data_IF_430435107129
#
_entry.id   IF_430435107129
#
_cell.length_a   1.000
_cell.length_b   1.000
_cell.length_c   1.000
_cell.angle_alpha   90.00
_cell.angle_beta   90.00
_cell.angle_gamma   90.00
#
_symmetry.space_group_name_H-M   'P 1'
#
loop_
_entity.id
_entity.type
_entity.pdbx_description
1 polymer ?
#
# COMPACT_ATOMS: atom_id res chain seq x y z
N UNK A 1 -25.03 1.19 18.07
CA UNK A 1 -24.84 2.01 16.35
C UNK A 1 -24.20 2.76 16.53
N UNK A 2 -23.36 2.95 15.21
CA UNK A 2 -22.69 4.25 14.73
C UNK A 2 -23.58 4.82 14.05
N UNK A 3 -23.26 6.13 14.65
CA UNK A 3 -23.46 7.29 13.86
C UNK A 3 -22.52 8.04 13.03
N UNK A 4 -23.28 8.48 11.36
CA UNK A 4 -22.41 9.20 10.72
C UNK A 4 -21.53 8.53 9.83
N UNK A 5 -20.60 7.39 10.66
CA UNK A 5 -20.44 6.86 9.17
C UNK A 5 -20.66 5.27 9.05
N UNK A 6 -21.05 4.95 7.76
CA UNK A 6 -21.57 3.36 8.03
C UNK A 6 -20.91 2.82 6.87
N UNK A 7 -19.85 2.28 6.92
CA UNK A 7 -19.42 1.00 6.20
C UNK A 7 -19.70 0.23 5.57
N UNK A 8 -19.81 0.00 4.75
CA UNK A 8 -20.39 -1.90 4.34
C UNK A 8 -19.46 -2.87 4.67
N UNK A 9 -19.56 -3.92 4.74
CA UNK A 9 -18.53 -4.72 5.76
C UNK A 9 -17.98 -5.09 4.94
N UNK A 10 -17.62 -5.11 3.60
CA UNK A 10 -16.79 -5.46 2.60
C UNK A 10 -15.73 -4.57 2.61
N UNK A 11 -16.12 -2.73 2.37
CA UNK A 11 -15.43 -2.01 2.13
C UNK A 11 -14.47 -1.91 3.30
N UNK A 12 -14.98 -2.66 4.88
CA UNK A 12 -14.20 -2.03 6.28
C UNK A 12 -13.04 -3.06 5.59
N UNK A 13 -13.54 -4.73 5.36
CA UNK A 13 -12.27 -5.50 4.86
C UNK A 13 -11.02 -5.27 3.89
N UNK A 14 -11.85 -4.76 3.10
CA UNK A 14 -10.99 -4.38 1.71
C UNK A 14 -9.65 -2.98 2.60
N UNK A 15 -9.87 -2.14 3.18
CA UNK A 15 -8.81 -1.55 3.85
C UNK A 15 -8.51 -2.11 4.85
N UNK A 16 -8.62 -2.79 5.85
CA UNK A 16 -7.85 -3.62 6.00
C UNK A 16 -6.86 -4.62 5.50
N UNK A 17 -7.54 -5.00 4.75
CA UNK A 17 -6.13 -5.64 3.60
C UNK A 17 -5.32 -4.77 2.89
N UNK A 18 -5.66 -3.82 2.35
CA UNK A 18 -4.98 -2.32 2.26
C UNK A 18 -3.97 -2.33 3.29
N UNK A 19 -4.04 -1.78 4.07
CA UNK A 19 -3.37 -1.56 5.62
C UNK A 19 -2.33 -2.92 5.62
N UNK A 20 -2.62 -4.13 5.89
CA UNK A 20 -1.98 -5.17 5.99
C UNK A 20 -0.89 -5.15 5.23
N UNK A 21 -1.33 -5.20 3.88
CA UNK A 21 -0.55 -5.35 2.63
C UNK A 21 1.03 -3.99 3.06
N UNK A 22 0.23 -2.47 3.25
CA UNK A 22 1.19 -1.45 3.29
C UNK A 22 2.17 -1.89 4.16
N UNK A 23 1.58 -2.54 5.53
CA UNK A 23 2.49 -2.79 6.73
C UNK A 23 3.56 -3.66 6.48
N UNK A 24 3.20 -5.05 5.77
CA UNK A 24 4.33 -4.99 4.95
C UNK A 24 5.60 -4.99 4.73
N UNK A 25 4.92 -4.36 3.36
CA UNK A 25 6.10 -3.33 2.63
C UNK A 25 6.89 -2.63 3.49
N UNK A 26 6.30 -2.07 4.32
CA UNK A 26 7.20 -1.25 5.42
C UNK A 26 7.95 -2.21 5.83
N UNK A 27 7.66 -2.95 6.68
CA UNK A 27 8.45 -3.81 7.08
C UNK A 27 9.71 -4.16 6.61
N UNK A 28 9.28 -4.47 4.94
CA UNK A 28 10.38 -5.15 4.20
C UNK A 28 11.60 -4.03 3.56
N UNK A 29 10.88 -2.98 3.80
CA UNK A 29 11.35 -2.20 3.51
C UNK A 29 12.72 -1.72 4.57
N UNK A 30 12.25 -1.71 5.54
CA UNK A 30 13.20 -1.61 6.81
C UNK A 30 14.67 -2.45 7.09
N UNK A 31 13.70 -3.96 7.15
CA UNK A 31 14.73 -4.78 6.95
C UNK A 31 15.68 -5.16 5.84
N UNK A 32 15.39 -4.15 4.56
CA UNK A 32 16.21 -4.18 3.63
C UNK A 32 17.19 -3.36 3.38
N UNK A 33 16.55 -2.09 3.79
CA UNK A 33 17.30 -1.00 3.52
C UNK A 33 17.38 0.29 4.76
N UNK A 34 18.28 1.06 4.98
CA UNK A 34 18.84 1.81 5.95
C UNK A 34 17.75 2.88 5.98
N UNK A 35 17.22 3.10 4.80
CA UNK A 35 16.65 4.04 4.82
C UNK A 35 15.81 4.27 3.13
N UNK A 36 14.57 4.89 3.53
CA UNK A 36 14.00 4.46 1.75
C UNK A 36 12.81 5.65 1.64
N UNK A 37 12.28 6.53 0.26
CA UNK A 37 11.86 7.13 0.02
C UNK A 37 10.52 6.50 -0.41
N UNK A 38 9.85 6.20 -0.10
CA UNK A 38 8.90 5.62 -1.28
C UNK A 38 7.70 6.24 -1.46
N UNK A 39 7.05 6.14 -2.39
CA UNK A 39 5.73 6.31 -2.59
C UNK A 39 4.58 5.57 -2.62
N UNK A 40 3.57 5.33 -2.48
CA UNK A 40 2.51 4.60 -2.72
C UNK A 40 1.21 5.30 -3.75
N UNK A 41 0.80 4.86 -4.89
CA UNK A 41 -0.13 5.01 -6.05
C UNK A 41 -1.15 3.98 -5.57
N UNK A 42 -2.03 4.26 -5.71
CA UNK A 42 -3.27 3.33 -5.82
C UNK A 42 -4.17 3.43 -7.03
N UNK A 43 -4.39 2.42 -7.72
CA UNK A 43 -5.14 2.43 -8.77
C UNK A 43 -5.84 0.96 -9.10
N UNK A 44 -6.92 1.07 -10.26
CA UNK A 44 -7.73 -0.26 -10.30
C UNK A 44 -7.86 -0.53 -11.33
N UNK A 45 -7.48 -1.52 -12.16
CA UNK A 45 -7.48 -1.94 -13.13
C UNK A 45 -8.46 -3.58 -13.18
N UNK A 46 -9.20 -3.50 -14.33
CA UNK A 46 -9.89 -4.82 -14.34
C UNK A 46 -9.99 -5.67 -13.26
N UNK A 47 -10.85 -4.49 -12.36
CA UNK A 47 -11.65 -5.11 -11.22
C UNK A 47 -10.56 -5.11 -10.13
N UNK A 48 -9.35 -5.16 -10.06
CA UNK A 48 -8.18 -5.19 -9.22
C UNK A 48 -7.83 -3.79 -8.63
N UNK A 49 -7.60 -3.73 -7.43
CA UNK A 49 -6.66 -2.81 -6.66
C UNK A 49 -5.16 -2.23 -7.27
N UNK A 50 -4.58 -2.18 -7.35
CA UNK A 50 -2.83 -1.77 -7.98
C UNK A 50 -2.45 -1.11 -6.21
N UNK A 51 -1.80 -1.27 -5.91
CA UNK A 51 -1.07 -0.65 -4.97
C UNK A 51 0.77 -0.94 -5.45
N UNK A 52 1.09 0.18 -5.96
CA UNK A 52 2.28 0.50 -6.92
C UNK A 52 3.08 1.02 -5.62
N UNK A 53 4.48 0.72 -5.64
CA UNK A 53 5.23 1.47 -4.71
C UNK A 53 6.54 2.17 -5.53
N UNK A 54 7.23 2.90 -5.57
CA UNK A 54 7.75 3.57 -6.15
C UNK A 54 9.23 4.59 -5.41
N UNK A 55 10.12 4.59 -5.94
CA UNK A 55 11.05 5.99 -5.42
C UNK A 55 12.37 5.74 -5.11
N UNK A 56 12.95 5.91 -3.91
CA UNK A 56 14.34 5.34 -4.25
C UNK A 56 14.89 5.00 -2.35
N UNK A 57 15.56 3.97 -2.83
CA UNK A 57 15.72 3.15 -1.30
C UNK A 57 17.94 3.33 -1.16
N UNK A 58 18.04 3.31 0.43
CA UNK A 58 19.17 3.31 0.17
C UNK A 58 19.86 2.00 1.23
N UNK A 59 20.77 1.27 0.07
CA UNK A 59 21.12 0.15 1.36
C UNK A 59 21.72 0.26 2.41
N UNK A 60 22.08 -0.99 3.19
CA UNK A 60 22.80 -0.80 4.57
C UNK A 60 24.38 -0.20 4.02
N UNK A 61 24.57 -0.95 3.36
CA UNK A 61 25.43 -0.47 2.52
C UNK A 61 26.31 0.85 1.84
N UNK A 62 24.69 1.93 2.09
CA UNK A 62 25.08 3.42 1.36
C UNK A 62 24.81 3.56 0.14
N UNK A 63 24.46 2.20 -0.26
CA UNK A 63 23.93 2.38 -1.88
C UNK A 63 23.02 2.85 -2.42
N UNK A 64 22.29 3.75 -3.02
CA UNK A 64 21.34 4.13 -3.37
C UNK A 64 20.92 3.65 -4.77
N UNK A 65 19.15 2.85 -4.33
CA UNK A 65 18.52 1.97 -5.53
C UNK A 65 17.00 2.51 -5.82
N UNK A 66 16.69 2.02 -7.05
CA UNK A 66 15.59 2.46 -7.07
C UNK A 66 14.59 1.55 -7.08
N UNK A 67 13.61 2.03 -6.66
CA UNK A 67 12.79 0.60 -5.42
C UNK A 67 11.02 0.85 -7.04
N UNK A 68 10.61 -0.20 -7.01
CA UNK A 68 9.38 -0.13 -7.76
C UNK A 68 8.59 -1.88 -8.15
N UNK A 69 7.72 -1.60 -7.06
CA UNK A 69 7.18 -2.88 -6.90
C UNK A 69 5.72 -2.89 -7.12
N UNK A 70 4.99 -3.30 -7.67
CA UNK A 70 3.44 -3.33 -7.79
C UNK A 70 2.60 -4.30 -6.93
N UNK A 71 1.71 -4.50 -6.29
CA UNK A 71 1.06 -5.56 -5.89
C UNK A 71 -0.82 -5.21 -5.90
N UNK A 72 -0.99 -6.51 -6.18
CA UNK A 72 -2.27 -6.57 -6.73
C UNK A 72 -3.31 -7.45 -5.66
N UNK A 73 -4.19 -6.94 -5.54
CA UNK A 73 -5.18 -7.34 -4.70
C UNK A 73 -6.30 -7.83 -5.67
N UNK A 74 -7.18 -8.95 -4.86
CA UNK A 74 -8.41 -9.83 -5.51
C UNK A 74 -9.61 -8.61 -5.77
N UNK A 75 -9.87 -7.35 -5.35
CA UNK A 75 -10.71 -6.98 -5.16
C UNK A 75 -10.73 -5.60 -5.82
N UNK A 76 -11.74 -4.80 -6.13
CA UNK A 76 -11.15 -3.22 -6.97
C UNK A 76 -11.87 -2.41 -5.46
N UNK A 77 -10.90 -1.63 -4.89
CA UNK A 77 -11.79 -0.60 -3.67
C UNK A 77 -12.82 0.04 -4.55
N UNK A 78 -14.00 0.63 -3.74
CA UNK A 78 -14.84 1.14 -3.91
C UNK A 78 -15.08 2.75 -3.64
N UNK A 79 -14.07 2.59 -2.33
CA UNK A 79 -14.06 3.98 -1.40
C UNK A 79 -12.85 4.96 -1.84
N UNK A 80 -13.30 6.12 -1.60
CA UNK A 80 -11.95 7.11 -2.21
C UNK A 80 -11.61 7.22 -0.73
N UNK A 81 -10.21 7.09 -0.74
CA UNK A 81 -9.16 7.24 0.65
C UNK A 81 -8.57 8.37 0.30
N UNK A 82 -8.53 9.13 1.42
CA UNK A 82 -7.98 10.75 1.32
C UNK A 82 -6.86 10.39 2.09
N UNK A 83 -5.92 11.13 2.17
CA UNK A 83 -4.38 10.92 3.31
C UNK A 83 -4.71 12.64 3.56
#
# INVERSE_FOLDING_TARGET
TRHGIEMAPEIELQIVEIQFQHEGICSLLKEAYQSSDIQLDLSVKNGKTIMHYYGKATTFAGKEENYDIETKLDFAINAKIKY
#
